data_IF_138593953785
#
_entry.id   IF_138593953785
#
_cell.length_a   1.000
_cell.length_b   1.000
_cell.length_c   1.000
_cell.angle_alpha   90.00
_cell.angle_beta   90.00
_cell.angle_gamma   90.00
#
_symmetry.space_group_name_H-M   'P 1'
#
loop_
_entity.id
_entity.type
_entity.pdbx_description
1 polymer ?
#
# COMPACT_ATOMS: atom_id res chain seq x y z
N UNK A 1 5.55 -36.32 -5.72
CA UNK A 1 5.24 -34.90 -6.58
C UNK A 1 3.99 -35.43 -6.66
N UNK A 2 2.85 -35.64 -5.51
CA UNK A 2 1.39 -35.42 -6.06
C UNK A 2 0.68 -34.07 -6.73
N UNK A 3 0.45 -34.51 -8.08
CA UNK A 3 -0.39 -33.67 -8.61
C UNK A 3 -1.52 -33.99 -8.43
N UNK A 4 -1.96 -32.74 -7.17
CA UNK A 4 -3.38 -32.28 -6.93
C UNK A 4 -4.24 -31.68 -8.25
N UNK A 5 -5.50 -32.54 -7.92
CA UNK A 5 -6.49 -32.36 -8.96
C UNK A 5 -6.88 -30.94 -9.35
N UNK A 6 -6.36 -30.03 -10.42
CA UNK A 6 -6.51 -28.66 -10.37
C UNK A 6 -8.33 -28.46 -10.26
N UNK A 7 -8.75 -28.02 -9.42
CA UNK A 7 -10.79 -27.72 -9.65
C UNK A 7 -10.94 -27.11 -10.73
N UNK A 8 -11.58 -28.56 -11.35
CA UNK A 8 -12.31 -28.14 -12.10
C UNK A 8 -13.48 -27.06 -12.43
N UNK A 9 -13.02 -26.42 -13.07
CA UNK A 9 -13.81 -24.91 -13.60
C UNK A 9 -15.28 -25.31 -14.13
N UNK A 10 -16.17 -24.59 -13.10
CA UNK A 10 -17.15 -25.02 -13.50
C UNK A 10 -18.08 -23.75 -14.70
N UNK A 11 -16.87 -23.48 -15.81
CA UNK A 11 -17.52 -21.92 -16.21
C UNK A 11 -17.26 -22.76 -17.53
N UNK A 12 -18.69 -22.01 -18.19
CA UNK A 12 -19.12 -22.06 -19.77
C UNK A 12 -17.48 -21.39 -20.36
N UNK A 13 -17.10 -22.40 -21.57
CA UNK A 13 -15.90 -21.77 -22.50
C UNK A 13 -16.55 -22.25 -23.83
N UNK A 14 -16.48 -20.88 -24.13
CA UNK A 14 -16.83 -20.55 -25.73
C UNK A 14 -15.85 -19.94 -26.66
N UNK A 15 -15.54 -19.99 -27.60
CA UNK A 15 -14.56 -19.22 -28.58
C UNK A 15 -14.21 -19.77 -30.32
N UNK A 16 -14.41 -18.76 -31.15
CA UNK A 16 -14.11 -18.53 -32.41
C UNK A 16 -12.84 -18.63 -32.33
N UNK A 17 -12.14 -19.53 -33.21
CA UNK A 17 -10.91 -19.16 -33.31
C UNK A 17 -10.52 -19.46 -35.38
N UNK A 18 -10.00 -18.44 -35.83
CA UNK A 18 -9.18 -18.82 -37.25
C UNK A 18 -8.08 -19.56 -37.24
N UNK A 19 -7.65 -20.56 -37.65
CA UNK A 19 -6.33 -21.33 -37.61
C UNK A 19 -6.28 -22.41 -39.38
N UNK A 20 -4.89 -22.62 -39.13
CA UNK A 20 -4.76 -23.79 -39.61
C UNK A 20 -5.27 -25.85 -39.30
N UNK A 21 -6.16 -25.66 -39.38
CA UNK A 21 -6.81 -27.48 -38.80
C UNK A 21 -6.75 -28.09 -39.77
N UNK A 22 -6.70 -28.05 -40.91
CA UNK A 22 -6.95 -29.25 -41.98
C UNK A 22 -5.71 -29.77 -42.52
N UNK A 23 -5.41 -30.83 -41.87
CA UNK A 23 -4.11 -31.36 -41.95
C UNK A 23 -4.41 -32.22 -43.98
N UNK A 24 -4.89 -31.80 -44.32
CA UNK A 24 -5.13 -32.25 -46.02
C UNK A 24 -4.90 -30.82 -46.71
N UNK A 25 -5.06 -29.92 -46.51
CA UNK A 25 -5.03 -28.77 -47.17
C UNK A 25 -4.16 -27.93 -45.81
N UNK A 26 -3.10 -27.71 -45.26
CA UNK A 26 -2.45 -27.35 -44.43
C UNK A 26 -2.53 -25.63 -44.60
N UNK A 27 -2.47 -25.16 -46.05
CA UNK A 27 -2.83 -23.67 -46.69
C UNK A 27 -4.05 -23.14 -45.98
N UNK A 28 -5.11 -23.77 -45.76
CA UNK A 28 -6.43 -23.15 -45.78
C UNK A 28 -6.92 -23.08 -44.37
N UNK A 29 -6.76 -22.02 -43.91
CA UNK A 29 -7.66 -21.65 -42.95
C UNK A 29 -9.09 -22.05 -42.56
N UNK A 30 -9.25 -22.30 -41.19
CA UNK A 30 -10.98 -23.20 -41.16
C UNK A 30 -11.23 -22.03 -39.70
N UNK A 31 -12.38 -21.96 -39.72
CA UNK A 31 -12.92 -20.78 -38.37
C UNK A 31 -13.53 -22.56 -37.34
N UNK A 32 -12.97 -22.27 -36.38
CA UNK A 32 -12.70 -23.67 -35.37
C UNK A 32 -13.59 -22.46 -34.39
N UNK A 33 -15.25 -23.05 -34.05
CA UNK A 33 -16.40 -22.91 -32.92
C UNK A 33 -15.87 -23.61 -32.06
N UNK A 34 -15.57 -23.91 -30.63
CA UNK A 34 -15.31 -24.04 -29.66
C UNK A 34 -16.13 -23.98 -28.74
N UNK A 35 -17.32 -24.71 -28.02
CA UNK A 35 -18.40 -24.82 -26.69
C UNK A 35 -17.78 -25.80 -25.95
N UNK A 36 -17.31 -25.61 -24.71
CA UNK A 36 -17.48 -26.14 -23.19
C UNK A 36 -18.89 -25.91 -22.10
N UNK A 37 -19.90 -26.43 -22.25
CA UNK A 37 -20.48 -26.38 -21.01
C UNK A 37 -20.68 -27.44 -20.17
N UNK A 38 -20.21 -26.68 -18.77
CA UNK A 38 -20.06 -28.23 -17.66
C UNK A 38 -21.16 -29.00 -17.40
N UNK A 39 -21.00 -29.72 -17.16
CA UNK A 39 -21.94 -31.17 -17.34
C UNK A 39 -23.00 -31.39 -18.33
N UNK A 40 -23.05 -30.39 -19.40
CA UNK A 40 -24.13 -30.52 -20.51
C UNK A 40 -22.95 -31.16 -22.22
N UNK A 41 -22.14 -30.45 -22.49
CA UNK A 41 -21.70 -31.26 -23.80
C UNK A 41 -20.10 -30.00 -23.91
N UNK A 42 -19.15 -30.58 -24.66
CA UNK A 42 -18.32 -30.30 -25.20
C UNK A 42 -18.19 -30.53 -26.54
N UNK A 43 -17.86 -29.77 -27.42
CA UNK A 43 -18.57 -29.80 -28.77
C UNK A 43 -16.98 -28.60 -29.72
N UNK A 44 -16.77 -28.95 -30.92
CA UNK A 44 -15.46 -28.50 -31.82
C UNK A 44 -16.78 -28.12 -33.05
N UNK A 45 -16.92 -27.62 -33.81
CA UNK A 45 -17.03 -27.05 -35.12
C UNK A 45 -16.04 -27.13 -35.88
N UNK A 46 -15.81 -27.02 -37.16
CA UNK A 46 -15.00 -26.84 -37.70
C UNK A 46 -15.34 -25.95 -39.36
N UNK A 47 -15.52 -24.72 -39.40
CA UNK A 47 -16.32 -24.38 -40.69
C UNK A 47 -15.08 -23.75 -41.40
N UNK A 48 -15.97 -23.48 -42.81
CA UNK A 48 -14.95 -22.67 -43.72
C UNK A 48 -14.69 -21.04 -43.13
N UNK A 49 -13.05 -20.81 -43.59
CA UNK A 49 -12.54 -19.37 -43.17
C UNK A 49 -13.62 -18.05 -43.25
N UNK A 50 -14.85 -18.05 -44.45
CA UNK A 50 -15.29 -16.98 -44.60
C UNK A 50 -16.59 -16.70 -43.41
N UNK A 51 -17.04 -18.11 -42.50
CA UNK A 51 -17.72 -17.75 -41.10
C UNK A 51 -16.95 -17.07 -40.15
N UNK A 52 -15.88 -16.87 -40.41
CA UNK A 52 -14.98 -16.21 -38.97
C UNK A 52 -15.19 -14.37 -39.07
N UNK A 53 -15.30 -13.97 -40.83
CA UNK A 53 -15.73 -12.72 -40.42
C UNK A 53 -17.33 -12.26 -40.35
N UNK A 54 -18.43 -13.40 -40.08
CA UNK A 54 -19.64 -13.21 -40.26
C UNK A 54 -19.76 -13.26 -38.84
N UNK A 55 -19.15 -14.27 -38.21
CA UNK A 55 -19.65 -14.89 -36.31
C UNK A 55 -19.00 -14.15 -35.95
N UNK A 56 -18.26 -13.96 -36.03
CA UNK A 56 -17.40 -12.67 -34.69
C UNK A 56 -18.29 -11.29 -34.08
N UNK A 57 -19.16 -10.98 -34.69
CA UNK A 57 -20.23 -10.05 -34.10
C UNK A 57 -21.32 -10.17 -34.17
N UNK A 58 -21.93 -11.36 -34.24
CA UNK A 58 -22.85 -12.53 -33.69
C UNK A 58 -23.47 -12.72 -32.51
N UNK A 59 -24.46 -12.47 -32.46
CA UNK A 59 -24.59 -13.21 -31.00
C UNK A 59 -24.86 -15.20 -30.99
N UNK A 60 -24.34 -14.94 -30.06
CA UNK A 60 -24.01 -16.64 -29.76
C UNK A 60 -24.78 -17.86 -29.89
N UNK A 61 -26.11 -17.51 -30.17
CA UNK A 61 -27.13 -18.79 -30.29
C UNK A 61 -27.27 -18.26 -32.10
N UNK A 62 -26.99 -17.30 -32.68
CA UNK A 62 -26.85 -17.22 -33.91
C UNK A 62 -25.41 -17.79 -34.59
N UNK A 63 -24.13 -17.49 -34.08
CA UNK A 63 -23.34 -18.42 -34.54
C UNK A 63 -23.37 -20.12 -34.48
N UNK A 64 -23.85 -20.55 -33.10
CA UNK A 64 -24.66 -21.94 -33.14
C UNK A 64 -25.34 -22.30 -34.30
N UNK A 65 -26.30 -22.03 -34.64
CA UNK A 65 -27.60 -22.38 -35.60
C UNK A 65 -26.96 -21.62 -36.67
N UNK A 66 -25.96 -20.92 -37.42
CA UNK A 66 -25.27 -21.23 -38.57
C UNK A 66 -24.40 -22.31 -38.48
N UNK A 67 -23.26 -22.63 -37.76
CA UNK A 67 -22.75 -23.49 -37.40
C UNK A 67 -23.15 -25.22 -37.99
N UNK A 68 -24.67 -24.98 -37.25
CA UNK A 68 -25.74 -26.42 -37.31
C UNK A 68 -26.22 -26.26 -38.39
N UNK A 69 -26.65 -25.51 -39.14
CA UNK A 69 -26.95 -25.31 -40.29
C UNK A 69 -26.16 -25.77 -41.45
N UNK A 70 -25.04 -25.81 -41.53
CA UNK A 70 -23.45 -25.81 -42.00
C UNK A 70 -23.50 -27.39 -41.86
N UNK A 71 -23.34 -28.24 -40.91
CA UNK A 71 -23.12 -29.41 -40.81
C UNK A 71 -24.40 -30.23 -40.90
N UNK A 72 -25.70 -29.60 -41.13
CA UNK A 72 -26.76 -30.50 -41.47
C UNK A 72 -26.43 -30.63 -42.83
N UNK A 73 -26.45 -29.61 -43.84
CA UNK A 73 -26.62 -29.37 -44.62
C UNK A 73 -25.01 -29.72 -45.62
N UNK A 74 -23.60 -29.77 -45.20
CA UNK A 74 -22.72 -29.87 -45.84
C UNK A 74 -21.69 -31.08 -45.28
N UNK A 75 -22.09 -31.66 -44.03
CA UNK A 75 -20.89 -32.59 -43.49
C UNK A 75 -21.94 -33.84 -43.36
N UNK A 76 -21.20 -35.11 -44.15
CA UNK A 76 -21.28 -36.29 -44.07
C UNK A 76 -20.79 -37.30 -43.11
N UNK A 77 -22.11 -37.82 -42.47
CA UNK A 77 -21.54 -38.78 -41.03
C UNK A 77 -21.21 -38.17 -39.97
N UNK A 78 -22.03 -36.94 -39.39
CA UNK A 78 -21.60 -36.34 -38.55
C UNK A 78 -21.59 -36.92 -36.82
N UNK A 79 -20.25 -37.96 -36.40
CA UNK A 79 -20.22 -38.28 -35.02
C UNK A 79 -20.42 -37.39 -33.72
N UNK A 80 -20.77 -36.25 -33.72
CA UNK A 80 -21.22 -35.15 -32.95
C UNK A 80 -22.66 -34.97 -32.80
N UNK A 81 -23.17 -35.43 -33.73
CA UNK A 81 -24.54 -35.23 -33.69
C UNK A 81 -25.89 -35.45 -32.67
N UNK A 82 -25.54 -36.26 -31.89
CA UNK A 82 -26.58 -36.38 -30.49
C UNK A 82 -25.88 -35.11 -29.40
N UNK A 83 -24.60 -34.79 -29.29
CA UNK A 83 -24.15 -33.76 -28.42
C UNK A 83 -24.55 -32.32 -29.09
N UNK A 84 -24.47 -32.47 -30.46
CA UNK A 84 -25.11 -31.14 -30.92
C UNK A 84 -26.55 -30.85 -30.96
N UNK A 85 -27.48 -32.15 -30.43
CA UNK A 85 -28.98 -31.82 -30.21
C UNK A 85 -29.16 -31.57 -28.87
N UNK A 86 -28.21 -31.93 -27.78
CA UNK A 86 -28.62 -31.73 -26.26
C UNK A 86 -28.00 -29.87 -25.96
N UNK A 87 -27.35 -29.50 -26.99
CA UNK A 87 -26.75 -28.64 -26.97
C UNK A 87 -27.70 -27.47 -27.43
N UNK A 88 -28.92 -27.81 -28.49
CA UNK A 88 -29.51 -26.92 -29.02
C UNK A 88 -30.86 -27.25 -27.71
N UNK A 89 -31.23 -28.09 -27.41
CA UNK A 89 -31.93 -28.46 -26.13
C UNK A 89 -31.94 -27.62 -24.86
N UNK A 90 -30.46 -27.33 -24.43
CA UNK A 90 -29.69 -26.71 -23.59
C UNK A 90 -30.48 -24.76 -24.10
N UNK A 91 -29.84 -24.66 -25.42
CA UNK A 91 -29.87 -23.26 -25.58
C UNK A 91 -31.47 -23.27 -25.98
N UNK A 92 -32.77 -23.95 -25.81
CA UNK A 92 -34.02 -23.42 -26.09
C UNK A 92 -34.39 -23.06 -24.66
N UNK A 93 -33.55 -22.53 -23.79
CA UNK A 93 -33.81 -21.80 -22.66
C UNK A 93 -32.90 -20.30 -22.65
N UNK A 94 -34.00 -19.25 -22.65
CA UNK A 94 -33.16 -17.93 -22.97
C UNK A 94 -32.17 -17.28 -22.28
N UNK A 95 -32.36 -18.20 -20.68
CA UNK A 95 -30.89 -17.53 -19.28
C UNK A 95 -30.25 -18.82 -20.01
N UNK A 96 -29.93 -19.75 -20.59
CA UNK A 96 -28.69 -20.12 -20.59
C UNK A 96 -28.17 -19.58 -22.65
N UNK A 97 -29.01 -19.15 -22.93
CA UNK A 97 -28.24 -18.11 -24.24
C UNK A 97 -27.59 -17.02 -23.67
N UNK A 98 -28.52 -16.20 -22.49
CA UNK A 98 -27.55 -15.16 -22.45
C UNK A 98 -26.57 -15.70 -21.34
N UNK A 99 -25.87 -16.85 -20.81
CA UNK A 99 -25.01 -16.91 -20.03
C UNK A 99 -23.63 -17.41 -21.12
N UNK A 100 -23.79 -17.91 -22.19
CA UNK A 100 -23.44 -18.53 -23.66
C UNK A 100 -22.79 -16.76 -24.06
N UNK A 101 -23.75 -15.98 -24.06
CA UNK A 101 -23.43 -14.53 -24.74
C UNK A 101 -22.51 -13.94 -23.75
N UNK A 102 -22.37 -14.20 -22.13
CA UNK A 102 -22.15 -13.47 -21.08
C UNK A 102 -20.49 -13.71 -21.51
N UNK A 103 -20.03 -15.51 -21.44
CA UNK A 103 -18.86 -16.37 -21.45
C UNK A 103 -18.20 -15.86 -22.45
N UNK A 104 -18.95 -15.67 -24.12
CA UNK A 104 -18.56 -15.26 -25.26
C UNK A 104 -18.03 -13.94 -25.01
N UNK A 105 -18.83 -12.86 -24.19
CA UNK A 105 -18.36 -11.64 -24.15
C UNK A 105 -16.70 -11.58 -23.29
N UNK A 106 -16.74 -12.45 -22.30
CA UNK A 106 -15.67 -12.42 -21.28
C UNK A 106 -14.50 -12.98 -21.65
N UNK A 107 -14.71 -14.43 -22.81
CA UNK A 107 -13.41 -14.55 -23.27
C UNK A 107 -12.60 -13.38 -24.33
N UNK A 108 -13.69 -12.99 -24.96
CA UNK A 108 -13.15 -11.57 -26.25
C UNK A 108 -12.66 -10.99 -25.29
N UNK A 109 -12.92 -10.17 -24.00
CA UNK A 109 -12.52 -9.59 -23.25
C UNK A 109 -10.84 -9.70 -22.61
N UNK A 110 -10.55 -11.25 -22.45
CA UNK A 110 -9.63 -11.45 -22.06
C UNK A 110 -8.96 -11.83 -23.21
N UNK A 111 -9.05 -11.98 -24.12
CA UNK A 111 -8.02 -12.21 -25.14
C UNK A 111 -7.61 -10.77 -25.98
N UNK A 112 -8.18 -9.70 -25.77
CA UNK A 112 -7.98 -8.54 -26.49
C UNK A 112 -7.35 -8.01 -25.72
N UNK A 113 -6.22 -7.21 -26.27
CA UNK A 113 -5.23 -6.72 -25.80
C UNK A 113 -5.76 -5.00 -25.00
N UNK A 114 -6.01 -4.63 -25.81
CA UNK A 114 -6.99 -3.41 -25.21
C UNK A 114 -7.79 -3.26 -24.50
N UNK A 115 -8.69 -4.62 -24.39
CA UNK A 115 -10.12 -4.66 -23.49
C UNK A 115 -8.64 -4.79 -21.85
N UNK A 116 -8.08 -5.88 -21.87
CA UNK A 116 -7.38 -6.51 -20.77
C UNK A 116 -6.30 -5.48 -20.27
N UNK A 117 -5.87 -4.22 -21.10
CA UNK A 117 -5.25 -2.93 -20.49
C UNK A 117 -6.03 -1.85 -19.94
N UNK A 118 -7.47 -2.06 -20.60
CA UNK A 118 -8.24 -1.01 -19.78
C UNK A 118 -8.48 -1.24 -18.58
N UNK A 119 -9.29 -2.97 -18.40
CA UNK A 119 -9.17 -3.23 -17.54
C UNK A 119 -8.12 -3.27 -16.17
N UNK A 120 -6.91 -3.22 -16.11
CA UNK A 120 -6.01 -2.97 -15.36
C UNK A 120 -5.82 -1.58 -15.29
N UNK A 121 -5.97 -0.60 -16.39
CA UNK A 121 -5.99 1.00 -15.88
C UNK A 121 -7.56 1.24 -15.01
N UNK A 122 -8.38 0.48 -15.22
CA UNK A 122 -9.52 0.89 -14.40
C UNK A 122 -9.30 0.61 -12.77
N UNK A 123 -8.77 -0.60 -12.85
CA UNK A 123 -8.82 -1.41 -12.00
C UNK A 123 -7.34 -0.77 -10.83
N UNK A 124 -6.46 -0.12 -11.69
CA UNK A 124 -5.24 1.26 -11.00
C UNK A 124 -6.22 2.10 -10.55
N UNK A 125 -6.67 2.93 -11.49
CA UNK A 125 -7.96 4.23 -11.42
C UNK A 125 -8.72 4.07 -9.96
N UNK A 126 -9.19 3.11 -10.13
CA UNK A 126 -10.29 2.83 -8.27
C UNK A 126 -9.46 2.07 -7.26
N UNK A 127 -8.12 1.93 -7.30
CA UNK A 127 -7.24 1.82 -6.36
C UNK A 127 -6.23 3.34 -5.86
N UNK A 128 -6.40 4.05 -6.99
CA UNK A 128 -6.17 5.38 -6.60
C UNK A 128 -7.12 6.17 -6.29
N UNK A 129 -8.51 6.18 -6.59
CA UNK A 129 -9.66 7.00 -5.86
C UNK A 129 -9.84 6.42 -4.21
N UNK A 130 -9.15 5.14 -3.85
CA UNK A 130 -10.10 4.69 -2.60
C UNK A 130 -8.84 5.12 -1.92
N UNK A 131 -7.45 5.52 -2.30
CA UNK A 131 -6.66 6.43 -1.72
C UNK A 131 -6.74 7.83 -1.44
N UNK A 132 -6.85 8.26 -2.22
CA UNK A 132 -7.29 9.67 -1.99
C UNK A 132 -8.20 9.91 -1.23
N UNK A 133 -9.76 9.11 -1.25
CA UNK A 133 -10.79 8.97 -0.26
C UNK A 133 -10.42 9.23 1.09
N UNK A 134 -9.59 8.00 1.28
CA UNK A 134 -9.01 7.67 2.92
C UNK A 134 -7.53 8.57 2.77
N UNK A 135 -7.23 9.53 2.11
CA UNK A 135 -5.91 10.84 2.54
C UNK A 135 -7.15 11.54 2.50
N UNK A 136 -8.25 11.74 2.13
CA UNK A 136 -8.72 13.54 2.45
C UNK A 136 -9.52 12.89 4.15
N UNK A 137 -10.26 11.86 3.92
CA UNK A 137 -11.09 11.67 5.63
C UNK A 137 -9.96 12.06 6.32
N UNK A 138 -8.83 11.46 6.33
CA UNK A 138 -7.57 11.44 7.60
C UNK A 138 -7.10 13.45 7.56
N UNK A 139 -7.73 13.66 6.26
CA UNK A 139 -7.59 15.30 6.17
C UNK A 139 -8.48 15.90 7.21
N UNK A 140 -9.76 15.67 7.10
CA UNK A 140 -11.04 16.17 7.65
C UNK A 140 -11.20 15.58 9.64
N UNK A 141 -10.89 14.70 9.67
CA UNK A 141 -10.49 14.37 11.13
C UNK A 141 -9.00 15.11 11.68
N UNK A 142 -7.93 15.39 11.20
CA UNK A 142 -7.26 16.29 11.24
C UNK A 142 -8.08 17.78 11.75
N UNK A 143 -8.29 18.41 10.61
CA UNK A 143 -9.11 19.45 11.03
C UNK A 143 -10.21 19.70 11.78
N UNK A 144 -10.94 18.64 12.30
CA UNK A 144 -11.62 18.71 13.21
C UNK A 144 -10.88 18.68 14.25
N UNK A 145 -10.13 17.89 14.53
CA UNK A 145 -9.66 17.49 15.91
C UNK A 145 -8.74 18.92 16.48
N UNK A 146 -8.41 19.96 15.73
CA UNK A 146 -7.58 21.44 15.71
C UNK A 146 -8.29 22.57 15.78
N UNK A 147 -10.05 22.09 15.06
CA UNK A 147 -10.75 23.06 15.71
C UNK A 147 -11.27 23.02 16.68
N UNK A 148 -11.65 21.53 17.33
CA UNK A 148 -11.85 21.34 18.58
C UNK A 148 -10.57 21.51 19.39
N UNK A 149 -9.41 21.86 19.85
CA UNK A 149 -8.37 21.67 20.22
C UNK A 149 -8.14 23.48 20.49
N UNK A 150 -8.75 23.85 19.23
CA UNK A 150 -8.66 25.64 19.40
C UNK A 150 -9.92 25.97 19.73
N UNK A 151 -11.02 25.45 19.88
CA UNK A 151 -12.24 26.01 20.82
C UNK A 151 -12.36 25.47 22.23
N UNK A 152 -11.49 24.38 22.82
CA UNK A 152 -10.96 23.96 24.28
C UNK A 152 -10.08 25.30 24.54
N UNK A 153 -8.94 25.95 23.59
CA UNK A 153 -8.31 26.37 23.95
C UNK A 153 -8.87 27.83 24.46
N UNK A 154 -9.78 28.33 23.39
CA UNK A 154 -10.81 29.31 23.62
C UNK A 154 -11.52 29.39 25.33
N UNK A 155 -12.08 28.27 25.63
CA UNK A 155 -13.15 27.82 27.06
C UNK A 155 -11.90 28.20 27.88
N UNK A 156 -11.10 27.46 28.05
CA UNK A 156 -9.87 28.19 28.78
C UNK A 156 -9.65 29.60 29.33
N UNK A 157 -8.96 29.53 28.38
CA UNK A 157 -8.84 31.50 28.34
C UNK A 157 -9.75 32.20 28.51
N UNK A 158 -10.96 31.87 28.24
CA UNK A 158 -12.54 32.80 28.77
C UNK A 158 -13.52 31.93 29.10
N UNK A 159 -13.08 31.23 30.40
CA UNK A 159 -14.37 30.71 30.80
C UNK A 159 -15.45 31.29 31.02
N UNK A 160 -16.87 30.47 30.60
CA UNK A 160 -18.44 31.00 30.98
C UNK A 160 -18.42 31.82 32.57
N UNK A 161 -18.87 32.93 32.36
CA UNK A 161 -19.00 33.37 33.61
C UNK A 161 -17.91 33.30 34.64
N UNK A 162 -17.03 33.02 34.07
CA UNK A 162 -15.74 33.36 35.06
C UNK A 162 -15.33 35.04 34.13
N UNK A 163 -14.09 35.22 35.34
CA UNK A 163 -13.23 36.46 34.92
C UNK A 163 -12.25 36.11 33.91
N UNK A 164 -11.89 36.35 32.25
CA UNK A 164 -11.20 36.44 31.36
C UNK A 164 -10.10 36.11 31.75
N UNK A 165 -8.81 35.02 31.44
CA UNK A 165 -7.28 34.96 32.06
C UNK A 165 -6.86 35.50 31.09
N UNK A 166 -7.19 36.27 29.84
CA UNK A 166 -6.23 37.01 28.79
C UNK A 166 -6.89 38.47 28.74
N UNK A 167 -6.47 38.90 28.69
CA UNK A 167 -7.15 40.50 28.93
C UNK A 167 -7.40 41.41 27.56
N UNK A 168 -7.32 40.82 26.57
CA UNK A 168 -8.28 40.69 25.02
C UNK A 168 -9.46 39.68 25.00
N UNK A 169 -10.42 40.29 23.95
CA UNK A 169 -11.71 39.58 23.02
C UNK A 169 -10.65 38.17 22.25
N UNK A 170 -11.31 36.98 22.28
CA UNK A 170 -10.38 36.14 21.67
C UNK A 170 -11.18 35.82 20.51
N UNK A 171 -10.75 36.02 19.68
CA UNK A 171 -11.29 36.09 17.67
C UNK A 171 -10.90 34.63 17.05
N UNK A 172 -11.34 34.76 15.67
CA UNK A 172 -11.08 33.59 14.81
C UNK A 172 -9.54 33.19 15.23
N UNK A 173 -8.31 33.65 15.69
CA UNK A 173 -7.74 33.35 15.53
C UNK A 173 -7.01 33.89 17.37
N UNK A 174 -6.14 32.53 17.39
CA UNK A 174 -5.67 32.64 18.80
C UNK A 174 -4.43 33.19 19.20
N UNK A 175 -3.75 33.49 17.62
CA UNK A 175 -2.60 34.43 17.90
C UNK A 175 -1.94 35.27 19.25
N UNK A 176 -3.37 36.90 18.88
CA UNK A 176 -2.71 37.57 19.95
C UNK A 176 -2.85 37.26 21.21
N UNK A 177 -3.55 36.00 21.65
CA UNK A 177 -3.20 35.80 22.69
C UNK A 177 -2.26 34.58 23.44
N UNK A 178 -1.77 33.93 22.36
CA UNK A 178 -0.45 33.29 22.47
C UNK A 178 0.53 33.90 22.50
N UNK A 179 0.75 35.07 21.75
CA UNK A 179 1.92 35.86 22.05
C UNK A 179 1.90 37.04 23.17
N UNK A 180 0.59 37.41 23.96
CA UNK A 180 0.06 37.79 25.11
C UNK A 180 1.00 36.66 26.53
N UNK A 181 0.49 35.87 26.13
CA UNK A 181 0.93 35.16 27.06
C UNK A 181 2.31 34.59 27.65
N UNK A 182 2.93 34.45 26.19
CA UNK A 182 4.55 34.39 26.18
C UNK A 182 5.06 35.69 26.56
N UNK A 183 5.03 36.76 26.06
CA UNK A 183 5.26 37.77 26.88
C UNK A 183 5.20 38.37 28.29
N UNK A 184 3.85 37.60 28.38
CA UNK A 184 3.47 37.21 30.25
C UNK A 184 4.56 36.07 31.26
N UNK A 185 5.01 34.88 30.34
CA UNK A 185 5.34 34.39 30.97
C UNK A 185 7.13 34.73 31.26
N UNK A 186 7.26 35.60 29.90
CA UNK A 186 8.82 35.93 29.84
C UNK A 186 8.94 37.52 31.22
N UNK A 187 8.25 37.85 31.51
CA UNK A 187 8.00 38.88 32.51
C UNK A 187 8.24 38.48 33.88
N UNK A 188 7.19 37.01 34.45
CA UNK A 188 7.18 36.22 35.68
C UNK A 188 8.40 35.74 35.25
N UNK A 189 9.04 35.00 34.75
CA UNK A 189 10.17 34.26 34.58
C UNK A 189 11.18 35.06 34.83
N UNK A 190 11.67 36.64 34.38
CA UNK A 190 12.37 37.58 35.01
C UNK A 190 12.42 38.25 35.97
N UNK A 191 11.15 37.97 36.81
CA UNK A 191 10.73 38.59 38.21
C UNK A 191 11.16 37.45 39.19
N UNK A 192 10.88 36.43 39.00
CA UNK A 192 11.48 35.08 39.33
C UNK A 192 13.08 34.75 39.66
N UNK A 193 13.53 34.82 38.24
CA UNK A 193 15.02 34.58 37.90
C UNK A 193 15.79 35.36 38.56
N UNK A 194 15.60 36.90 39.50
CA UNK A 194 16.05 37.65 40.17
C UNK A 194 15.95 37.57 41.20
N UNK A 195 14.87 36.04 41.56
CA UNK A 195 14.97 35.76 43.11
C UNK A 195 16.24 34.77 43.06
N UNK A 196 16.47 34.13 41.86
CA UNK A 196 17.25 32.91 42.26
C UNK A 196 18.51 32.67 41.86
N UNK A 197 19.44 34.12 41.46
CA UNK A 197 20.32 34.67 41.07
C UNK A 197 21.54 34.83 42.34
N UNK A 198 21.56 34.01 43.13
CA UNK A 198 22.57 34.44 44.59
C UNK A 198 22.56 32.66 44.89
N UNK A 199 23.01 31.93 44.04
CA UNK A 199 23.28 30.73 44.31
C UNK A 199 24.33 30.57 43.34
N UNK A 200 25.57 30.98 43.27
CA UNK A 200 26.61 30.45 42.52
C UNK A 200 27.15 29.24 42.98
N UNK A 201 27.51 27.90 41.84
CA UNK A 201 27.60 26.66 42.45
C UNK A 201 27.94 25.86 41.31
N UNK A 202 28.71 25.52 40.79
CA UNK A 202 29.60 24.06 40.22
C UNK A 202 28.72 24.11 38.77
N UNK A 203 29.45 24.56 37.78
CA UNK A 203 29.20 24.07 36.73
C UNK A 203 29.39 23.00 36.09
N UNK A 204 28.71 21.96 36.33
CA UNK A 204 28.33 20.83 35.62
C UNK A 204 29.21 20.65 34.20
N UNK A 205 30.14 19.63 33.89
CA UNK A 205 30.25 19.80 32.49
C UNK A 205 28.84 19.14 31.78
N UNK A 206 28.88 19.76 30.72
CA UNK A 206 27.43 20.00 29.42
C UNK A 206 27.80 18.38 29.04
N UNK A 207 27.17 17.27 29.16
CA UNK A 207 27.28 16.11 28.49
C UNK A 207 26.26 16.40 27.27
N UNK A 208 26.71 16.00 26.17
CA UNK A 208 25.89 16.01 24.93
C UNK A 208 25.82 14.45 24.36
N UNK A 209 25.09 13.86 23.50
CA UNK A 209 25.10 12.94 23.42
C UNK A 209 24.82 12.92 21.84
N UNK A 210 26.32 12.39 21.11
CA UNK A 210 26.21 11.89 19.50
C UNK A 210 25.85 10.63 19.36
N UNK A 211 24.53 10.59 18.17
CA UNK A 211 23.92 9.50 17.45
C UNK A 211 24.69 9.30 16.17
N UNK A 212 25.73 8.13 15.97
CA UNK A 212 26.07 7.73 14.64
C UNK A 212 25.67 6.48 14.43
N UNK A 213 26.31 5.98 12.74
CA UNK A 213 26.21 4.80 12.11
C UNK A 213 27.69 4.11 12.07
N UNK A 214 28.39 3.39 12.72
CA UNK A 214 29.19 2.88 12.27
C UNK A 214 29.59 2.08 11.64
N UNK A 215 30.44 2.83 10.55
CA UNK A 215 30.26 1.25 9.20
C UNK A 215 31.99 1.82 8.65
N UNK A 216 32.24 0.46 9.10
CA UNK A 216 33.70 -0.23 8.73
C UNK A 216 34.29 0.48 9.38
N UNK A 217 35.36 1.66 8.92
CA UNK A 217 35.96 2.43 9.79
C UNK A 217 36.13 3.85 9.74
N UNK A 218 34.74 4.76 9.43
CA UNK A 218 34.14 5.82 9.51
C UNK A 218 32.76 5.69 10.38
N UNK A 219 32.33 6.45 11.49
CA UNK A 219 31.36 7.16 12.01
C UNK A 219 30.45 8.10 11.08
N UNK A 220 29.25 7.48 10.67
CA UNK A 220 28.42 8.50 9.84
C UNK A 220 27.29 9.32 10.74
N UNK A 221 27.69 10.93 11.03
CA UNK A 221 26.97 11.35 12.24
C UNK A 221 25.56 11.37 11.84
N UNK A 222 24.60 11.31 12.86
CA UNK A 222 23.47 11.41 12.73
C UNK A 222 22.69 12.32 13.38
N UNK A 223 23.00 12.94 14.26
CA UNK A 223 23.12 14.30 15.41
C UNK A 223 23.66 14.16 16.59
N UNK A 224 23.11 15.47 16.94
CA UNK A 224 23.81 15.74 18.59
C UNK A 224 22.38 15.99 19.38
N UNK A 225 22.58 15.72 20.68
CA UNK A 225 21.59 15.68 21.67
C UNK A 225 21.84 15.56 22.68
N UNK A 226 20.85 16.49 23.54
CA UNK A 226 21.04 16.79 25.02
C UNK A 226 21.16 15.35 25.61
N UNK A 227 20.16 14.66 25.45
CA UNK A 227 19.57 13.23 26.64
C UNK A 227 19.92 12.24 25.52
N UNK A 228 20.65 11.07 26.54
CA UNK A 228 20.49 9.88 25.72
C UNK A 228 19.32 9.11 25.43
N UNK A 229 18.49 9.54 25.86
CA UNK A 229 17.03 8.65 25.08
C UNK A 229 16.74 9.39 23.92
N UNK A 230 16.99 10.60 23.86
CA UNK A 230 16.47 11.18 22.32
C UNK A 230 17.34 10.70 21.39
N UNK A 231 18.82 10.77 21.85
CA UNK A 231 19.69 9.70 21.16
C UNK A 231 19.34 8.52 20.48
N UNK A 232 19.20 7.75 21.28
CA UNK A 232 18.93 6.62 21.02
C UNK A 232 17.35 6.29 20.26
N UNK A 233 16.46 6.90 20.76
CA UNK A 233 15.22 6.98 19.75
C UNK A 233 15.46 7.62 18.32
N UNK A 234 16.45 8.46 18.11
CA UNK A 234 16.82 8.51 16.72
C UNK A 234 17.15 7.30 16.02
N UNK A 235 18.38 7.12 16.52
CA UNK A 235 19.01 5.48 16.04
C UNK A 235 18.24 4.58 15.95
N UNK A 236 16.85 4.34 16.45
CA UNK A 236 15.73 3.09 16.42
C UNK A 236 15.10 3.60 15.51
N UNK A 237 14.68 4.75 15.27
CA UNK A 237 13.66 4.76 14.08
C UNK A 237 14.36 5.33 12.78
N UNK A 238 16.07 5.71 12.57
CA UNK A 238 16.61 5.40 11.48
C UNK A 238 16.59 3.61 11.14
N UNK A 239 17.00 2.58 12.21
CA UNK A 239 16.71 1.55 11.72
C UNK A 239 15.60 1.09 11.58
N UNK A 240 14.48 1.43 11.62
CA UNK A 240 13.03 1.11 11.79
C UNK A 240 13.18 1.27 9.98
N UNK A 241 13.46 2.52 9.65
CA UNK A 241 12.95 2.98 8.12
C UNK A 241 13.76 2.24 7.03
N UNK A 242 15.11 2.15 7.93
CA UNK A 242 16.41 1.14 6.96
C UNK A 242 15.30 -0.03 6.93
N UNK A 243 14.81 -0.64 7.42
CA UNK A 243 14.43 -2.00 7.69
C UNK A 243 12.93 -2.41 6.60
N UNK A 244 12.91 -3.50 6.36
CA UNK A 244 11.54 -3.68 5.17
C UNK A 244 10.42 -3.69 5.97
N UNK A 245 9.18 -3.27 5.72
CA UNK A 245 8.12 -3.30 7.02
C UNK A 245 7.35 -4.69 7.33
N UNK A 246 7.93 -5.93 6.52
CA UNK A 246 7.51 -6.88 6.94
C UNK A 246 8.03 -7.44 8.40
N UNK A 247 9.72 -6.72 8.06
CA UNK A 247 10.46 -7.76 9.45
C UNK A 247 9.85 -7.27 10.85
N UNK A 248 9.73 -8.16 11.56
CA UNK A 248 9.73 -7.33 12.92
C UNK A 248 10.96 -7.38 13.88
N UNK A 249 11.18 -6.20 14.41
CA UNK A 249 13.09 -6.23 14.90
C UNK A 249 12.52 -5.83 16.65
N UNK A 250 13.45 -6.46 17.36
CA UNK A 250 13.27 -6.43 18.64
C UNK A 250 15.05 -5.57 19.09
N UNK A 251 14.69 -4.82 19.64
CA UNK A 251 15.73 -3.47 19.71
C UNK A 251 16.23 -3.76 21.30
N UNK A 252 17.55 -3.39 21.64
CA UNK A 252 17.72 -3.66 22.73
C UNK A 252 19.43 -2.42 22.85
N UNK A 253 19.48 -1.98 23.49
CA UNK A 253 21.11 -0.94 23.89
C UNK A 253 21.79 -1.79 25.15
N UNK A 254 23.06 -2.41 24.44
CA UNK A 254 24.25 -2.42 25.30
C UNK A 254 25.36 -1.69 25.37
N UNK A 255 25.00 -1.38 26.84
CA UNK A 255 26.18 -0.24 27.66
C UNK A 255 26.86 -0.88 28.67
N UNK A 256 28.09 -0.19 29.45
CA UNK A 256 28.64 -0.30 30.57
C UNK A 256 27.34 0.80 31.56
N UNK A 257 26.69 0.45 32.59
CA UNK A 257 26.05 1.38 33.08
C UNK A 257 27.04 2.20 34.26
N UNK A 258 27.71 1.39 34.89
CA UNK A 258 28.58 1.59 35.56
C UNK A 258 29.58 2.38 34.98
N UNK A 259 29.79 2.58 33.71
CA UNK A 259 31.06 3.40 33.02
C UNK A 259 29.65 4.62 31.83
N UNK A 260 29.35 5.82 32.64
CA UNK A 260 27.96 6.50 31.94
C UNK A 260 28.86 7.18 30.25
N UNK A 261 29.82 6.93 30.48
CA UNK A 261 31.03 8.11 29.27
C UNK A 261 30.80 7.26 28.04
N UNK A 262 31.31 6.07 28.35
CA UNK A 262 31.29 4.89 27.72
C UNK A 262 30.00 4.73 26.29
N UNK A 263 30.27 4.54 25.18
CA UNK A 263 29.19 4.03 23.91
C UNK A 263 28.30 3.24 23.81
N UNK A 264 27.04 3.50 24.14
CA UNK A 264 25.87 2.74 23.90
C UNK A 264 25.72 1.72 22.31
N UNK A 265 25.83 0.73 22.59
CA UNK A 265 25.45 -0.01 20.55
C UNK A 265 24.10 -0.54 20.77
N UNK A 266 23.48 0.04 20.06
CA UNK A 266 22.08 -1.10 19.26
C UNK A 266 22.21 -1.79 18.79
N UNK A 267 21.39 -3.13 19.57
CA UNK A 267 21.50 -4.70 19.01
C UNK A 267 19.86 -4.80 18.17
N UNK A 268 19.92 -5.51 17.82
CA UNK A 268 18.50 -6.11 17.01
C UNK A 268 18.05 -7.59 16.86
N UNK A 269 17.41 -8.07 17.41
CA UNK A 269 16.94 -9.55 17.29
C UNK A 269 16.18 -9.59 15.63
N UNK A 270 16.18 -10.57 14.67
CA UNK A 270 15.61 -10.01 13.45
C UNK A 270 14.38 -11.49 13.30
N UNK A 271 13.14 -11.30 13.82
CA UNK A 271 12.38 -12.21 13.76
C UNK A 271 12.60 -13.25 14.71
N UNK A 272 12.97 -13.02 15.54
CA UNK A 272 12.46 -13.96 16.87
C UNK A 272 14.50 -14.52 16.59
N UNK A 273 15.38 -14.27 15.69
CA UNK A 273 16.83 -14.46 16.25
C UNK A 273 17.42 -14.47 17.40
N UNK A 274 18.85 -14.86 17.47
CA UNK A 274 19.99 -13.83 17.97
C UNK A 274 20.05 -12.22 17.88
N UNK A 275 20.63 -11.33 18.77
CA UNK A 275 20.23 -10.56 18.70
C UNK A 275 22.24 -9.97 18.40
N UNK A 276 22.43 -8.92 16.99
CA UNK A 276 23.39 -9.01 16.09
C UNK A 276 23.42 -7.42 16.16
N UNK A 277 24.70 -6.95 16.03
CA UNK A 277 25.17 -5.68 16.56
C UNK A 277 24.85 -4.85 15.21
N UNK A 278 23.86 -3.46 15.43
CA UNK A 278 23.24 -2.78 14.14
C UNK A 278 24.42 -1.94 13.39
N UNK A 279 25.41 -1.58 14.31
CA UNK A 279 26.20 -0.44 13.99
C UNK A 279 25.54 1.19 14.50
N UNK A 280 24.57 1.13 15.25
CA UNK A 280 24.30 2.42 15.77
C UNK A 280 25.12 2.42 16.93
N UNK A 281 25.40 3.56 17.41
CA UNK A 281 26.20 4.11 18.59
C UNK A 281 25.81 5.30 18.85
N UNK A 282 25.62 5.43 20.25
CA UNK A 282 25.26 7.20 20.84
C UNK A 282 26.48 6.97 21.95
N UNK A 283 27.51 7.78 21.47
CA UNK A 283 28.69 8.45 22.20
C UNK A 283 28.34 9.57 23.46
N UNK A 284 28.27 9.67 24.46
CA UNK A 284 28.08 10.74 25.53
C UNK A 284 29.34 11.30 25.20
N UNK A 285 29.68 12.65 25.11
CA UNK A 285 30.89 13.68 24.72
C UNK A 285 30.43 14.45 25.43
N UNK A 286 31.30 14.95 26.48
CA UNK A 286 31.71 16.04 27.38
C UNK A 286 32.21 16.83 26.85
N UNK A 287 31.24 18.35 26.93
CA UNK A 287 31.34 19.67 26.09
C UNK A 287 32.16 20.75 27.16
N UNK A 288 33.19 21.21 26.88
CA UNK A 288 33.39 22.55 27.84
C UNK A 288 32.73 23.73 27.61
N UNK A 289 32.17 24.06 28.72
CA UNK A 289 31.21 25.13 28.75
C UNK A 289 32.43 27.10 28.55
N UNK A 290 33.04 26.77 28.10
CA UNK A 290 34.02 27.64 28.24
C UNK A 290 35.39 27.19 27.11
N UNK A 291 35.63 28.08 26.09
CA UNK A 291 36.95 28.02 25.25
C UNK A 291 37.97 28.19 26.25
N UNK A 292 39.28 27.08 26.22
CA UNK A 292 40.54 27.18 26.25
C UNK A 292 41.70 27.53 25.49
N UNK A 293 42.09 28.41 25.01
CA UNK A 293 43.11 28.56 24.05
C UNK A 293 44.09 27.53 24.39
N UNK A 294 44.34 27.62 25.71
CA UNK A 294 45.69 26.52 25.32
C UNK A 294 45.07 25.08 25.93
N UNK A 295 44.24 24.84 25.65
CA UNK A 295 43.61 23.60 25.97
C UNK A 295 43.87 22.37 25.26
N UNK A 296 44.70 22.31 24.19
CA UNK A 296 45.05 21.59 23.13
C UNK A 296 46.26 21.82 22.40
N UNK A 297 47.55 21.67 23.22
CA UNK A 297 48.09 21.61 22.54
C UNK A 297 49.12 20.29 22.87
#
# INVERSE_FOLDING_TARGET
MSNAPTPERHEIRVRISLDHYDLAHPGDRQTQVYVVIPGVVRLSYMLPAHFHETMRDHAWGEVLDQAHGYYTSSVWGDTDAASKATLREWLAVDENRDQLDDAHRQDRIRRDPIARSLQTEVATLMGTVAELEAQRERRRGRLIALQNDAANLRGALSPNGLPRRVPMELGETLTPAVEWLINRVAELESAAGMEKDTREGESTPLIVYRAAYQALDQAIPLGWYKTSEVARAHCETALRFDSPAHVTLDLDWIGDESEPLDPWELVAAVGGGDEQPTGYVVTPVEVASTYDPDGDE
#
